data_IF_303814269007
#
_entry.id   IF_303814269007
#
_cell.length_a   1.000
_cell.length_b   1.000
_cell.length_c   1.000
_cell.angle_alpha   90.00
_cell.angle_beta   90.00
_cell.angle_gamma   90.00
#
_symmetry.space_group_name_H-M   'P 1'
#
loop_
_entity.id
_entity.type
_entity.pdbx_description
1 polymer ?
#
# COMPACT_ATOMS: atom_id res chain seq x y z
N UNK A 1 -40.25 18.32 8.00
CA UNK A 1 -39.18 17.85 8.04
C UNK A 1 -38.34 18.10 6.71
N UNK A 2 -37.33 18.76 6.01
CA UNK A 2 -36.35 18.67 5.28
C UNK A 2 -36.38 16.84 5.52
N UNK A 3 -36.12 16.68 3.95
CA UNK A 3 -36.25 15.23 4.10
C UNK A 3 -34.46 15.06 4.01
N UNK A 4 -34.04 14.08 5.15
CA UNK A 4 -32.30 14.04 5.58
C UNK A 4 -31.61 13.53 4.27
N UNK A 5 -30.35 14.06 3.74
CA UNK A 5 -29.58 13.97 2.77
C UNK A 5 -29.07 12.81 2.60
N UNK A 6 -29.39 12.08 1.41
CA UNK A 6 -28.55 10.74 1.51
C UNK A 6 -27.36 10.77 2.01
N UNK A 7 -26.53 9.63 2.95
CA UNK A 7 -25.29 9.59 2.93
C UNK A 7 -24.46 8.64 2.40
N UNK A 8 -23.78 8.67 1.84
CA UNK A 8 -22.58 7.68 1.32
C UNK A 8 -21.58 7.37 1.80
N UNK A 9 -21.49 6.57 2.35
CA UNK A 9 -19.99 6.61 3.58
C UNK A 9 -19.14 5.52 2.66
N UNK A 10 -17.68 5.94 2.06
CA UNK A 10 -16.94 5.43 1.89
C UNK A 10 -15.47 4.77 2.29
N UNK A 11 -14.96 3.70 2.25
CA UNK A 11 -14.42 3.40 3.26
C UNK A 11 -13.20 3.08 2.51
N UNK A 12 -11.39 3.51 2.82
CA UNK A 12 -10.93 3.68 2.49
C UNK A 12 -10.06 4.64 1.29
N UNK A 13 -8.91 5.06 1.41
CA UNK A 13 -8.34 6.36 0.95
C UNK A 13 -7.60 5.96 -0.68
N UNK A 14 -7.61 4.89 -1.11
CA UNK A 14 -6.74 4.13 -2.31
C UNK A 14 -7.62 4.88 -3.71
N UNK A 15 -7.19 4.04 -4.35
CA UNK A 15 -7.38 4.58 -5.81
C UNK A 15 -9.43 4.16 -6.18
N UNK A 16 -9.75 3.40 -5.51
CA UNK A 16 -11.45 3.03 -5.24
C UNK A 16 -11.67 4.28 -4.44
N UNK A 17 -11.64 4.32 -3.70
CA UNK A 17 -12.36 4.79 -2.87
C UNK A 17 -12.09 6.78 -3.10
N UNK A 18 -10.91 7.08 -3.43
CA UNK A 18 -10.76 8.24 -3.65
C UNK A 18 -11.28 8.78 -5.02
N UNK A 19 -11.27 7.99 -6.24
CA UNK A 19 -11.79 8.32 -7.51
C UNK A 19 -13.67 8.19 -7.19
N UNK A 20 -14.47 7.33 -6.39
CA UNK A 20 -15.54 7.40 -5.53
C UNK A 20 -15.80 8.71 -5.63
N UNK A 21 -15.04 9.46 -4.13
CA UNK A 21 -15.60 10.24 -4.07
C UNK A 21 -15.23 11.16 -4.90
N UNK A 22 -14.67 11.74 -5.54
CA UNK A 22 -14.25 12.56 -6.36
C UNK A 22 -15.55 12.60 -7.56
N UNK A 23 -15.89 11.32 -8.13
CA UNK A 23 -16.77 11.43 -9.06
C UNK A 23 -18.51 11.84 -8.36
N UNK A 24 -18.72 11.57 -6.92
CA UNK A 24 -19.92 11.74 -6.09
C UNK A 24 -20.10 13.13 -6.34
N UNK A 25 -18.23 13.96 -5.60
CA UNK A 25 -18.70 15.49 -5.76
C UNK A 25 -19.02 16.31 -7.25
N UNK A 26 -18.63 15.62 -8.14
CA UNK A 26 -18.93 16.03 -9.35
C UNK A 26 -20.58 16.16 -9.60
N UNK A 27 -21.49 15.25 -8.81
CA UNK A 27 -22.37 15.03 -8.78
C UNK A 27 -23.15 15.92 -7.82
N UNK A 28 -22.75 16.06 -6.86
CA UNK A 28 -22.50 17.23 -6.14
C UNK A 28 -22.72 18.52 -6.26
N UNK A 29 -21.59 18.83 -6.90
CA UNK A 29 -21.47 19.76 -8.19
C UNK A 29 -22.75 19.91 -8.93
N UNK A 30 -23.26 19.21 -9.46
CA UNK A 30 -24.40 19.51 -10.91
C UNK A 30 -25.90 19.06 -9.97
N UNK A 31 -25.81 19.30 -8.76
CA UNK A 31 -26.88 19.99 -7.86
C UNK A 31 -27.86 18.75 -6.84
N UNK A 32 -26.65 17.46 -7.38
CA UNK A 32 -26.90 16.24 -6.12
C UNK A 32 -27.46 16.65 -4.77
N UNK A 33 -28.32 15.93 -3.96
CA UNK A 33 -28.10 16.64 -2.61
C UNK A 33 -27.34 15.41 -1.58
N UNK A 34 -26.48 14.91 -1.96
CA UNK A 34 -25.76 13.57 -1.01
C UNK A 34 -24.60 14.34 0.00
N UNK A 35 -24.54 13.72 0.89
CA UNK A 35 -23.27 13.86 1.73
C UNK A 35 -22.70 12.55 1.38
N UNK A 36 -21.23 12.94 1.70
CA UNK A 36 -20.19 12.33 1.35
C UNK A 36 -19.61 12.32 2.89
N UNK A 37 -19.15 10.75 2.84
CA UNK A 37 -18.36 10.72 3.96
C UNK A 37 -16.78 9.72 3.51
N UNK A 38 -15.60 9.69 3.67
CA UNK A 38 -14.69 9.31 3.39
C UNK A 38 -14.03 8.35 4.82
N UNK A 39 -14.02 7.82 5.10
CA UNK A 39 -13.15 7.26 6.07
C UNK A 39 -11.65 6.69 6.07
N UNK A 40 -10.70 6.72 6.17
CA UNK A 40 -9.28 6.40 5.54
C UNK A 40 -8.49 6.50 7.36
N UNK A 41 -7.71 5.82 6.99
CA UNK A 41 -6.64 5.48 8.62
C UNK A 41 -5.34 7.06 8.13
N UNK A 42 -5.31 7.36 7.22
CA UNK A 42 -4.26 8.24 6.52
C UNK A 42 -5.02 9.49 5.76
N UNK A 43 -4.56 10.60 5.88
CA UNK A 43 -5.27 12.31 5.74
C UNK A 43 -4.99 11.80 4.52
N UNK A 44 -3.64 11.36 3.87
CA UNK A 44 -3.21 11.59 2.41
C UNK A 44 -3.52 10.54 1.59
N UNK A 45 -3.64 10.90 -0.03
CA UNK A 45 -3.66 9.67 -0.99
C UNK A 45 -2.11 9.04 -1.52
N UNK A 46 -1.76 7.92 -1.42
CA UNK A 46 -0.33 7.58 -2.12
C UNK A 46 -0.72 7.59 -3.19
N UNK A 47 -0.22 7.74 -4.66
CA UNK A 47 0.23 7.55 -5.70
C UNK A 47 0.93 6.03 -6.14
N UNK A 48 0.48 5.17 -5.39
CA UNK A 48 1.44 4.04 -5.53
C UNK A 48 2.56 3.27 -6.40
N UNK A 49 2.25 3.36 -7.74
CA UNK A 49 3.13 3.11 -9.03
C UNK A 49 4.25 3.75 -8.84
N UNK A 50 4.35 5.14 -7.96
CA UNK A 50 6.01 5.88 -7.87
C UNK A 50 6.51 5.34 -6.46
N UNK A 51 5.73 3.88 -5.95
CA UNK A 51 6.66 4.01 -4.48
C UNK A 51 7.40 3.48 -4.44
N UNK A 52 8.40 2.70 -5.91
CA UNK A 52 9.40 1.79 -5.54
C UNK A 52 10.31 3.03 -5.58
N UNK A 53 10.59 4.14 -6.34
CA UNK A 53 11.18 5.73 -6.50
C UNK A 53 11.54 6.45 -5.14
N UNK A 54 10.85 5.86 -4.29
CA UNK A 54 10.88 6.26 -2.56
C UNK A 54 12.16 5.58 -1.96
N UNK A 55 12.21 4.55 -2.51
CA UNK A 55 13.27 3.31 -1.98
C UNK A 55 14.71 3.89 -2.34
N UNK A 56 14.95 4.56 -3.42
CA UNK A 56 15.87 4.70 -3.93
C UNK A 56 16.44 6.46 -3.81
N UNK A 57 15.33 7.18 -3.81
CA UNK A 57 15.29 8.31 -2.92
C UNK A 57 14.90 9.14 -4.57
N UNK A 58 14.57 8.91 -6.07
CA UNK A 58 14.85 9.04 -6.90
C UNK A 58 13.61 10.10 -6.67
N UNK A 59 12.94 9.97 -5.93
CA UNK A 59 11.39 10.73 -5.65
C UNK A 59 11.10 11.07 -4.16
N UNK A 60 11.10 12.31 -3.72
CA UNK A 60 10.84 12.71 -2.53
C UNK A 60 9.22 11.82 -1.28
N UNK A 61 9.69 11.40 -0.40
CA UNK A 61 8.28 10.83 0.19
C UNK A 61 6.84 11.82 0.18
N UNK A 62 6.95 13.07 0.19
CA UNK A 62 5.75 13.89 -0.28
C UNK A 62 5.41 14.23 -1.40
N UNK A 63 6.22 13.55 -2.22
CA UNK A 63 5.85 13.81 -4.06
C UNK A 63 4.70 12.93 -4.27
N UNK A 64 4.96 10.90 -3.36
CA UNK A 64 4.16 10.49 -3.87
C UNK A 64 2.70 10.48 -3.05
N UNK A 65 2.34 11.20 -2.05
CA UNK A 65 1.25 11.61 -1.46
C UNK A 65 0.65 12.96 -2.21
N UNK A 66 -0.87 12.66 -1.38
CA UNK A 66 -1.69 13.49 -1.74
C UNK A 66 -2.29 13.99 -0.99
N UNK A 67 -2.47 15.28 -0.19
CA UNK A 67 -3.53 15.57 0.90
C UNK A 67 -5.13 15.42 0.54
N UNK A 68 -5.67 14.51 0.70
CA UNK A 68 -6.86 14.08 0.62
C UNK A 68 -7.81 15.42 0.46
N UNK A 69 -8.16 16.16 1.46
CA UNK A 69 -8.90 17.32 2.17
C UNK A 69 -8.52 18.52 0.97
N UNK A 70 -7.53 18.14 0.12
CA UNK A 70 -6.98 19.11 -1.20
C UNK A 70 -8.08 18.40 -2.44
N UNK A 71 -7.92 17.16 -2.32
CA UNK A 71 -8.51 16.90 -3.56
C UNK A 71 -10.26 16.67 -3.38
N UNK A 72 -10.58 16.37 -2.77
CA UNK A 72 -11.77 16.13 -1.95
C UNK A 72 -12.61 17.04 -1.07
N UNK A 73 -12.87 18.47 -1.56
CA UNK A 73 -13.31 19.77 -0.64
C UNK A 73 -14.38 19.74 -0.08
N UNK A 74 -15.39 18.74 -0.71
CA UNK A 74 -16.61 18.45 -0.10
C UNK A 74 -17.67 17.04 0.16
N UNK A 75 -16.32 16.47 0.71
CA UNK A 75 -16.59 15.26 0.92
C UNK A 75 -15.92 15.43 2.68
N UNK A 76 -16.80 14.93 3.54
CA UNK A 76 -16.17 15.10 5.18
C UNK A 76 -15.27 14.00 4.96
N UNK A 77 -13.94 14.43 5.56
CA UNK A 77 -12.61 13.03 6.13
C UNK A 77 -12.73 12.91 7.36
N UNK A 78 -13.11 11.71 7.39
CA UNK A 78 -12.35 10.76 8.79
C UNK A 78 -11.33 10.26 8.76
N UNK A 79 -10.35 10.71 9.36
CA UNK A 79 -9.06 10.20 9.72
C UNK A 79 -8.94 9.22 10.30
N UNK A 80 -9.93 7.78 10.83
CA UNK A 80 -9.46 6.87 11.57
C UNK A 80 -8.94 5.59 10.69
N UNK A 81 -9.27 4.57 11.97
CA UNK A 81 -9.23 3.15 11.38
C UNK A 81 -10.60 2.82 11.48
N UNK A 82 -11.17 1.67 10.67
CA UNK A 82 -12.45 1.25 11.06
C UNK A 82 -12.38 0.25 11.70
N UNK A 83 -13.40 -0.20 12.80
CA UNK A 83 -12.83 -1.07 13.79
C UNK A 83 -14.26 -2.15 13.36
N UNK A 84 -15.23 -1.88 12.92
CA UNK A 84 -16.22 -2.40 12.56
C UNK A 84 -17.50 -2.30 11.58
N UNK A 85 -18.40 -2.69 10.89
CA UNK A 85 -19.47 -2.48 10.00
C UNK A 85 -20.48 -3.49 10.55
N UNK A 86 -21.72 -2.66 10.81
CA UNK A 86 -22.85 -3.48 11.11
C UNK A 86 -23.92 -3.16 9.59
N UNK A 87 -23.91 -4.03 8.78
CA UNK A 87 -24.71 -3.62 7.57
C UNK A 87 -26.36 -3.83 7.81
N UNK A 88 -26.88 -4.45 9.40
CA UNK A 88 -28.27 -4.27 9.23
C UNK A 88 -28.27 -2.96 9.94
N UNK A 89 -27.77 -2.46 11.19
CA UNK A 89 -28.14 -1.58 11.40
C UNK A 89 -27.71 -0.27 10.71
N UNK A 90 -26.88 -0.62 9.62
CA UNK A 90 -26.29 0.32 8.35
C UNK A 90 -25.48 1.54 9.13
N UNK A 91 -24.35 1.03 9.94
CA UNK A 91 -23.29 1.84 10.60
C UNK A 91 -21.86 1.24 10.35
N UNK A 92 -21.27 2.39 10.47
CA UNK A 92 -19.53 2.29 10.23
C UNK A 92 -19.21 2.47 11.79
N UNK A 93 -18.32 1.91 12.53
CA UNK A 93 -18.04 2.16 13.67
C UNK A 93 -16.55 2.54 13.50
N UNK A 94 -15.60 3.62 13.83
CA UNK A 94 -14.30 3.97 13.75
C UNK A 94 -13.79 4.11 15.09
N UNK A 95 -12.59 3.83 15.36
CA UNK A 95 -11.70 3.97 16.50
C UNK A 95 -11.57 5.58 17.08
N UNK A 96 -11.53 5.29 18.43
CA UNK A 96 -11.95 6.95 18.76
C UNK A 96 -10.74 7.51 18.88
N UNK A 97 -10.72 8.83 18.97
CA UNK A 97 -9.35 10.44 18.78
C UNK A 97 -9.29 10.52 20.38
N UNK A 98 -9.10 11.59 20.52
CA UNK A 98 -8.93 12.71 21.39
C UNK A 98 -9.91 12.22 22.59
N UNK A 99 -11.28 12.10 22.06
CA UNK A 99 -12.15 11.54 22.87
C UNK A 99 -12.33 9.87 23.41
N UNK A 100 -12.53 9.49 24.59
CA UNK A 100 -11.93 8.43 24.29
C UNK A 100 -13.55 7.37 23.93
N UNK A 101 -14.15 7.65 23.01
CA UNK A 101 -15.85 6.98 22.52
C UNK A 101 -15.33 6.33 21.08
N UNK A 102 -15.83 5.03 20.52
CA UNK A 102 -15.90 5.15 18.81
C UNK A 102 -16.84 6.10 18.17
N UNK A 103 -16.34 6.38 16.92
CA UNK A 103 -17.77 7.65 16.61
C UNK A 103 -18.57 6.56 15.65
N UNK A 104 -19.94 6.79 15.62
CA UNK A 104 -20.76 5.55 14.91
C UNK A 104 -21.14 6.22 14.40
N UNK A 105 -20.76 5.93 12.56
CA UNK A 105 -21.22 6.43 11.04
C UNK A 105 -22.51 6.22 10.55
N UNK A 106 -23.89 6.38 10.30
CA UNK A 106 -24.99 6.13 10.06
C UNK A 106 -24.72 5.93 8.41
N UNK A 107 -25.39 5.02 7.60
CA UNK A 107 -25.41 5.25 5.92
C UNK A 107 -26.66 5.01 4.79
N UNK A 108 -27.00 5.51 4.63
CA UNK A 108 -27.68 5.10 3.69
C UNK A 108 -27.29 4.28 2.18
N UNK A 109 -25.70 4.53 1.40
CA UNK A 109 -25.05 3.53 0.52
C UNK A 109 -23.58 3.64 1.43
N UNK A 110 -23.23 2.55 1.34
CA UNK A 110 -21.78 1.90 1.63
C UNK A 110 -21.24 1.10 0.59
N UNK A 111 -19.58 2.00 0.46
CA UNK A 111 -18.65 1.79 -0.65
C UNK A 111 -17.68 1.06 -0.07
N UNK A 112 -17.33 0.04 -0.37
CA UNK A 112 -16.30 -1.00 0.74
C UNK A 112 -15.10 -0.82 -0.68
N UNK A 113 -14.12 0.28 -0.24
CA UNK A 113 -12.85 0.10 -1.20
C UNK A 113 -11.56 0.24 0.17
N UNK A 114 -11.45 -0.99 0.46
CA UNK A 114 -10.19 -0.74 1.85
C UNK A 114 -9.08 -1.69 1.06
N UNK A 115 -9.54 -2.26 0.02
CA UNK A 115 -8.01 -2.58 -1.24
C UNK A 115 -7.56 -3.99 -0.23
N UNK A 116 -6.38 -4.11 -0.89
CA UNK A 116 -5.57 -5.19 0.25
C UNK A 116 -4.85 -4.96 1.12
N UNK A 117 -4.22 -5.64 1.87
CA UNK A 117 -3.06 -5.57 2.62
C UNK A 117 -1.76 -6.78 2.59
N UNK A 118 -0.63 -6.90 3.20
CA UNK A 118 0.41 -7.64 2.85
C UNK A 118 -0.72 -8.88 4.37
N UNK A 119 -0.67 -10.12 4.17
CA UNK A 119 -0.74 -10.61 5.06
C UNK A 119 0.43 -12.01 5.47
N UNK A 120 1.18 -12.55 6.07
CA UNK A 120 2.07 -13.19 6.02
C UNK A 120 1.30 -14.71 7.07
N UNK A 121 0.13 -14.94 7.15
CA UNK A 121 -0.63 -15.76 7.98
C UNK A 121 -0.03 -17.22 7.34
N UNK A 122 0.47 -17.83 8.13
CA UNK A 122 0.92 -19.25 7.54
C UNK A 122 2.20 -19.14 6.89
N UNK A 123 3.30 -18.08 6.87
CA UNK A 123 4.50 -18.02 7.29
C UNK A 123 5.11 -17.81 8.30
N UNK A 124 5.67 -18.89 8.60
CA UNK A 124 6.48 -18.87 9.84
C UNK A 124 8.13 -17.51 9.87
N UNK A 125 8.04 -16.36 10.87
CA UNK A 125 8.63 -15.35 11.28
C UNK A 125 8.39 -14.25 10.05
N UNK A 126 7.84 -14.22 9.45
CA UNK A 126 7.60 -13.53 8.10
C UNK A 126 6.73 -12.35 8.65
N UNK A 127 6.30 -12.21 9.57
CA UNK A 127 5.57 -10.82 10.36
C UNK A 127 6.67 -10.48 11.11
N UNK A 128 7.95 -10.97 11.60
CA UNK A 128 8.45 -10.59 12.76
C UNK A 128 10.14 -9.98 11.34
N UNK A 129 10.52 -10.70 10.63
CA UNK A 129 11.31 -10.26 10.10
C UNK A 129 11.45 -10.02 8.18
N UNK A 130 10.15 -9.92 7.59
CA UNK A 130 10.04 -9.13 6.39
C UNK A 130 9.61 -7.93 6.18
N UNK A 131 10.31 -7.30 5.25
CA UNK A 131 9.56 -6.04 4.92
C UNK A 131 8.10 -6.27 4.16
N UNK A 132 7.25 -5.90 4.26
CA UNK A 132 6.04 -5.56 3.15
C UNK A 132 6.60 -4.78 2.25
N UNK A 133 5.92 -4.33 1.54
CA UNK A 133 6.03 -3.61 0.32
C UNK A 133 4.56 -3.09 -0.02
N UNK A 134 4.10 -1.92 0.65
CA UNK A 134 2.60 -1.81 0.55
C UNK A 134 2.37 -0.36 0.47
N UNK A 135 2.61 0.41 1.37
CA UNK A 135 2.31 1.57 1.95
C UNK A 135 3.72 2.20 1.84
N UNK A 136 3.48 3.82 1.54
CA UNK A 136 4.44 4.36 2.13
C UNK A 136 5.64 4.26 3.39
N UNK A 137 4.77 3.42 4.44
CA UNK A 137 6.01 3.47 5.59
C UNK A 137 6.77 2.34 5.34
N UNK A 138 6.50 1.42 4.86
CA UNK A 138 6.85 0.19 4.66
C UNK A 138 8.39 0.95 3.46
N UNK A 139 7.82 2.14 2.31
CA UNK A 139 9.53 2.49 1.57
C UNK A 139 10.28 2.67 2.30
N UNK A 140 9.86 3.80 2.99
CA UNK A 140 10.61 4.81 3.56
C UNK A 140 11.58 3.74 5.08
N UNK A 141 11.13 2.89 5.27
CA UNK A 141 11.47 1.58 6.79
C UNK A 141 12.95 0.74 6.32
N UNK A 142 11.71 0.45 4.40
CA UNK A 142 13.22 -0.41 3.78
C UNK A 142 14.41 0.34 3.57
N UNK A 143 14.00 1.39 3.08
CA UNK A 143 15.08 2.60 2.61
C UNK A 143 16.08 3.08 4.12
N UNK A 144 15.54 3.21 5.44
CA UNK A 144 16.34 3.26 6.39
C UNK A 144 16.85 2.30 6.85
N UNK A 145 16.19 1.02 6.45
CA UNK A 145 17.02 -0.27 6.32
C UNK A 145 18.36 -0.78 6.22
N UNK A 146 18.03 -0.15 4.54
CA UNK A 146 19.39 -0.33 3.64
C UNK A 146 20.26 -0.07 4.13
N UNK A 147 20.52 1.62 4.49
CA UNK A 147 21.19 2.67 4.43
C UNK A 147 21.89 1.71 5.74
N UNK A 148 21.50 1.28 7.39
CA UNK A 148 21.60 0.99 8.15
C UNK A 148 22.57 -0.69 7.91
N UNK A 149 22.15 -1.40 7.14
CA UNK A 149 22.79 -2.37 6.88
C UNK A 149 23.83 -2.17 5.66
N UNK A 150 24.06 -1.36 5.26
CA UNK A 150 25.56 -0.88 4.53
C UNK A 150 26.31 -0.34 5.41
N UNK A 151 25.77 0.89 6.72
CA UNK A 151 26.62 1.20 7.93
C UNK A 151 27.21 0.07 8.74
N UNK A 152 26.10 -1.16 8.99
CA UNK A 152 26.88 -1.79 9.86
C UNK A 152 27.92 -2.62 9.18
N UNK A 153 27.61 -3.10 7.97
CA UNK A 153 28.55 -3.69 6.92
C UNK A 153 29.64 -3.20 6.82
N UNK A 154 29.81 -1.89 6.88
CA UNK A 154 31.13 -0.67 6.75
C UNK A 154 31.83 -1.19 7.67
N UNK A 155 31.19 -0.99 9.84
CA UNK A 155 32.02 -1.54 10.61
C UNK A 155 32.58 -2.60 10.74
N UNK A 156 31.58 -3.99 10.51
CA UNK A 156 31.79 -5.35 10.87
C UNK A 156 32.56 -5.97 10.01
N UNK A 157 33.99 -5.45 10.13
CA UNK A 157 35.18 -6.38 9.07
C UNK A 157 36.12 -7.10 9.67
N UNK A 158 35.29 -7.79 10.43
CA UNK A 158 36.08 -9.35 11.06
C UNK A 158 34.64 -10.18 10.96
N UNK A 159 34.24 -9.96 11.11
CA UNK A 159 33.04 -10.71 10.79
C UNK A 159 32.21 -11.26 9.22
N UNK A 160 32.87 -11.99 8.70
CA UNK A 160 33.05 -12.31 7.06
C UNK A 160 31.29 -13.12 6.81
N UNK A 161 30.99 -13.51 7.99
CA UNK A 161 29.06 -13.97 7.63
C UNK A 161 28.10 -12.86 8.35
N UNK A 162 28.53 -12.17 9.02
CA UNK A 162 27.89 -11.34 9.56
C UNK A 162 27.46 -10.32 8.16
N UNK A 163 28.79 -10.14 7.71
CA UNK A 163 28.53 -8.81 6.78
C UNK A 163 28.29 -9.47 5.50
N UNK A 164 28.08 -10.88 4.93
CA UNK A 164 27.91 -11.65 3.61
C UNK A 164 26.34 -11.20 3.90
N UNK A 165 25.61 -11.75 5.42
CA UNK A 165 24.43 -11.22 5.23
C UNK A 165 23.89 -9.98 5.59
N UNK A 166 24.46 -8.63 6.00
CA UNK A 166 24.10 -7.22 5.37
C UNK A 166 24.20 -7.01 4.16
N UNK A 167 25.58 -7.48 3.27
CA UNK A 167 24.78 -7.11 2.08
C UNK A 167 24.05 -8.11 0.95
N UNK A 168 23.33 -8.66 1.86
CA UNK A 168 22.68 -9.60 0.67
C UNK A 168 21.10 -9.49 1.23
N UNK A 169 20.76 -8.87 0.13
CA UNK A 169 18.97 -8.21 0.19
C UNK A 169 18.35 -9.21 -0.68
N UNK A 170 17.11 -10.06 -0.42
CA UNK A 170 16.31 -10.79 -0.38
C UNK A 170 14.65 -10.45 -0.91
N UNK A 171 14.66 -10.40 -2.37
CA UNK A 171 13.13 -9.62 -2.40
C UNK A 171 12.22 -11.25 -2.75
N UNK A 172 10.89 -11.29 -2.34
CA UNK A 172 10.22 -12.57 -2.70
C UNK A 172 9.07 -12.10 -3.15
N UNK A 173 8.56 -12.40 -4.35
CA UNK A 173 7.94 -11.81 -5.53
C UNK A 173 8.08 -12.09 -6.75
N UNK A 174 8.36 -12.49 -7.71
CA UNK A 174 8.85 -11.78 -9.42
C UNK A 174 7.18 -10.61 -9.93
N UNK A 175 6.38 -10.93 -9.48
CA UNK A 175 4.92 -9.90 -10.23
C UNK A 175 5.68 -8.42 -9.87
N UNK A 176 4.58 -7.48 -11.25
CA UNK A 176 5.10 -5.99 -10.94
C UNK A 176 5.77 -5.47 -9.71
N UNK A 177 5.16 -5.38 -8.64
CA UNK A 177 5.41 -5.28 -7.49
C UNK A 177 7.02 -5.35 -6.91
N UNK A 178 7.67 -7.04 -7.08
CA UNK A 178 8.49 -7.63 -6.63
C UNK A 178 9.91 -6.91 -7.78
N UNK A 179 9.38 -7.32 -9.08
CA UNK A 179 10.16 -6.54 -9.81
C UNK A 179 10.69 -5.27 -10.02
N UNK A 180 9.44 -4.01 -9.72
CA UNK A 180 9.72 -2.78 -9.38
C UNK A 180 10.66 -2.53 -8.36
N UNK A 181 10.20 -3.26 -7.20
CA UNK A 181 11.21 -2.78 -5.62
C UNK A 181 12.39 -3.28 -5.66
N UNK A 182 12.87 -4.34 -6.67
CA UNK A 182 14.21 -5.39 -6.47
C UNK A 182 15.13 -4.43 -7.70
N UNK A 183 14.37 -3.75 -8.60
CA UNK A 183 15.47 -2.98 -9.68
C UNK A 183 15.25 -1.75 -9.03
N UNK A 184 14.49 -1.03 -8.53
CA UNK A 184 15.17 0.09 -7.54
C UNK A 184 15.79 0.20 -6.45
N UNK A 185 15.85 -1.26 -5.45
CA UNK A 185 16.79 -1.59 -4.70
C UNK A 185 18.06 -1.85 -5.18
N UNK A 186 18.27 -2.50 -6.06
CA UNK A 186 19.77 -2.67 -6.69
C UNK A 186 20.53 -1.41 -7.11
N UNK A 187 19.99 -0.47 -7.57
CA UNK A 187 20.16 0.70 -8.61
C UNK A 187 20.75 0.92 -7.21
N UNK A 188 19.38 1.63 -5.85
CA UNK A 188 19.83 2.26 -4.71
C UNK A 188 21.36 1.71 -3.74
N UNK A 189 21.21 0.18 -3.83
CA UNK A 189 22.32 0.12 -3.04
C UNK A 189 23.35 -0.30 -3.26
N UNK A 190 23.46 -0.09 -4.77
CA UNK A 190 24.72 -0.41 -5.36
C UNK A 190 25.23 1.12 -5.62
N UNK A 191 24.42 2.10 -6.18
CA UNK A 191 25.10 3.47 -5.84
C UNK A 191 25.72 3.77 -4.73
N UNK A 192 24.86 3.84 -3.65
CA UNK A 192 25.14 3.86 -2.13
C UNK A 192 26.39 3.43 -1.80
N UNK A 193 26.54 2.17 -2.16
CA UNK A 193 27.65 1.43 -1.65
C UNK A 193 29.12 2.21 -2.15
N UNK A 194 28.62 3.17 -3.32
CA UNK A 194 29.79 3.59 -3.51
C UNK A 194 30.78 4.68 -2.84
N UNK A 195 30.08 5.24 -1.57
CA UNK A 195 30.25 6.02 -0.50
C UNK A 195 30.56 5.50 0.21
N UNK A 196 30.87 4.08 0.62
CA UNK A 196 31.66 3.13 1.52
C UNK A 196 32.65 2.65 1.11
N UNK A 197 34.25 3.28 0.88
CA UNK A 197 35.31 3.13 1.24
C UNK A 197 35.79 1.47 1.05
N UNK A 198 35.28 0.84 2.17
CA UNK A 198 35.57 -0.58 3.04
C UNK A 198 34.10 -1.55 2.13
N UNK A 199 33.79 -0.73 1.33
CA UNK A 199 32.53 -1.99 0.79
C UNK A 199 32.52 -2.23 -1.01
N UNK A 200 33.12 -3.32 -1.19
CA UNK A 200 32.97 -3.70 -2.54
C UNK A 200 31.89 -4.04 -3.14
N UNK A 201 31.61 -3.01 -4.33
CA UNK A 201 29.85 -3.45 -4.45
C UNK A 201 30.02 -4.98 -5.61
N UNK A 202 31.21 -5.49 -5.38
CA UNK A 202 30.80 -7.23 -5.94
C UNK A 202 30.47 -7.90 -5.02
N UNK A 203 30.60 -7.51 -3.69
CA UNK A 203 30.15 -8.33 -2.74
C UNK A 203 28.48 -7.92 -2.03
N UNK A 204 28.18 -7.25 -3.12
CA UNK A 204 26.53 -7.12 -2.84
C UNK A 204 25.62 -7.88 -3.37
N UNK A 205 24.80 -8.88 -2.87
CA UNK A 205 24.14 -9.84 -3.77
C UNK A 205 22.54 -9.35 -3.47
N UNK A 206 21.69 -9.41 -4.58
CA UNK A 206 20.70 -8.49 -5.06
C UNK A 206 19.79 -10.30 -5.09
N UNK A 207 18.69 -10.70 -4.39
CA UNK A 207 18.21 -11.95 -4.36
C UNK A 207 16.61 -12.23 -5.27
N UNK A 208 16.11 -12.22 -6.32
CA UNK A 208 14.45 -12.35 -6.68
C UNK A 208 14.41 -13.45 -6.72
N UNK A 209 13.55 -13.99 -5.75
CA UNK A 209 12.72 -15.08 -5.71
C UNK A 209 10.98 -15.44 -6.50
N UNK A 210 10.76 -15.78 -7.32
CA UNK A 210 9.93 -16.48 -7.83
C UNK A 210 9.16 -17.89 -7.82
N UNK A 211 7.97 -17.80 -7.21
CA UNK A 211 8.01 -19.55 -7.39
C UNK A 211 7.21 -19.99 -9.24
N UNK A 212 7.38 -18.95 -10.15
CA UNK A 212 6.84 -19.74 -11.60
C UNK A 212 8.57 -19.70 -12.25
N UNK A 213 8.25 -20.12 -13.40
CA UNK A 213 9.39 -20.25 -14.39
C UNK A 213 10.04 -19.07 -15.06
N UNK A 214 8.96 -17.97 -14.92
CA UNK A 214 9.15 -16.42 -15.56
C UNK A 214 8.64 -15.31 -14.58
N UNK A 215 9.36 -14.27 -14.36
CA UNK A 215 8.35 -13.06 -13.60
C UNK A 215 8.17 -12.19 -14.36
N UNK A 216 7.27 -11.74 -14.15
CA UNK A 216 5.76 -10.75 -14.97
C UNK A 216 4.97 -11.62 -15.58
N UNK A 217 4.22 -12.64 -15.10
CA UNK A 217 3.71 -13.49 -15.92
C UNK A 217 2.33 -13.04 -16.57
N UNK A 218 1.60 -11.84 -16.05
CA UNK A 218 0.98 -10.84 -16.70
C UNK A 218 1.47 -10.30 -17.75
N UNK A 219 2.44 -10.24 -18.11
CA UNK A 219 3.32 -9.51 -19.57
C UNK A 219 3.50 -10.73 -20.72
N UNK A 220 3.49 -10.00 -21.78
CA UNK A 220 4.14 -10.65 -23.03
C UNK A 220 5.56 -11.61 -22.68
N UNK A 221 5.59 -12.55 -22.85
CA UNK A 221 6.99 -13.49 -22.64
C UNK A 221 7.64 -12.44 -23.37
N UNK A 222 7.81 -11.96 -24.70
CA UNK A 222 8.92 -11.21 -25.07
C UNK A 222 9.02 -9.99 -24.03
N UNK A 223 8.51 -9.48 -23.10
CA UNK A 223 8.86 -8.20 -22.40
C UNK A 223 9.52 -9.03 -21.23
N UNK A 224 8.81 -9.88 -20.71
CA UNK A 224 8.99 -10.46 -19.44
C UNK A 224 10.55 -11.22 -19.06
N UNK A 225 10.80 -11.58 -20.45
CA UNK A 225 12.30 -11.97 -21.17
C UNK A 225 13.58 -10.91 -20.90
N UNK A 226 12.88 -10.31 -21.85
CA UNK A 226 13.49 -8.36 -21.98
C UNK A 226 14.05 -8.05 -20.15
N UNK A 227 12.65 -8.15 -19.22
CA UNK A 227 12.95 -7.59 -17.98
C UNK A 227 14.18 -7.96 -17.43
N UNK A 228 13.96 -9.54 -17.75
CA UNK A 228 14.66 -10.75 -16.85
C UNK A 228 15.97 -10.60 -17.31
N UNK A 229 16.62 -10.23 -18.59
CA UNK A 229 17.68 -10.24 -19.06
C UNK A 229 18.79 -9.17 -18.16
N UNK A 230 17.52 -7.57 -18.40
CA UNK A 230 18.41 -6.74 -17.69
C UNK A 230 18.41 -6.50 -15.97
N UNK A 231 17.52 -7.23 -15.75
CA UNK A 231 17.79 -7.30 -13.76
C UNK A 231 19.56 -8.48 -14.03
N UNK A 232 19.18 -9.16 -14.34
CA UNK A 232 20.31 -10.58 -14.60
C UNK A 232 21.74 -9.26 -15.23
N UNK A 233 21.67 -9.39 -15.98
CA UNK A 233 22.85 -8.23 -16.52
C UNK A 233 23.33 -6.88 -15.64
N UNK A 234 22.39 -6.61 -14.80
CA UNK A 234 22.90 -5.77 -13.29
C UNK A 234 23.11 -6.20 -12.14
N UNK A 235 23.07 -7.38 -12.07
CA UNK A 235 23.82 -8.29 -11.17
C UNK A 235 22.56 -8.44 -10.07
N UNK A 236 21.34 -9.08 -10.42
CA UNK A 236 20.25 -9.55 -10.18
C UNK A 236 20.53 -10.82 -10.11
N UNK A 237 20.44 -11.74 -9.31
CA UNK A 237 19.96 -13.44 -8.95
C UNK A 237 18.38 -13.26 -9.10
N UNK A 238 18.26 -14.36 -9.82
CA UNK A 238 16.84 -14.61 -10.17
C UNK A 238 16.82 -16.18 -10.19
N UNK A 239 16.07 -16.41 -8.95
CA UNK A 239 15.67 -18.24 -8.31
C UNK A 239 14.08 -17.74 -9.18
N UNK A 240 13.97 -19.10 -10.27
CA UNK A 240 12.57 -19.35 -10.36
C UNK A 240 12.30 -20.75 -9.75
N UNK A 241 10.57 -20.74 -9.82
CA UNK A 241 10.33 -22.18 -9.15
C UNK A 241 10.73 -22.03 -7.84
N UNK A 242 10.84 -21.15 -6.93
CA UNK A 242 11.58 -20.74 -5.81
C UNK A 242 10.45 -19.88 -4.90
N UNK A 243 9.46 -20.79 -4.04
CA UNK A 243 8.87 -20.12 -3.22
C UNK A 243 9.57 -20.23 -1.33
N UNK A 244 9.21 -18.97 -0.89
CA UNK A 244 9.70 -18.60 0.25
C UNK A 244 8.66 -19.69 1.42
N UNK A 245 9.60 -20.07 2.69
CA UNK A 245 8.96 -21.11 3.23
C UNK A 245 8.31 -20.53 4.94
N UNK A 246 9.89 -19.56 5.43
CA UNK A 246 9.61 -19.09 6.31
C UNK A 246 10.82 -18.12 6.50
N UNK A 247 10.62 -17.31 7.40
CA UNK A 247 11.70 -16.31 7.77
C UNK A 247 12.77 -16.65 9.04
N UNK A 248 13.96 -15.96 9.57
CA UNK A 248 14.10 -15.60 10.74
C UNK A 248 14.96 -14.35 10.62
N UNK A 249 15.54 -13.68 11.86
CA UNK A 249 16.07 -12.36 11.63
C UNK A 249 17.69 -12.63 10.76
N UNK A 250 17.86 -13.67 10.37
CA UNK A 250 19.26 -14.22 9.76
C UNK A 250 19.28 -14.82 8.11
N UNK A 251 18.46 -15.51 7.69
CA UNK A 251 17.50 -16.00 6.56
C UNK A 251 16.77 -16.11 6.62
N UNK A 252 16.18 -16.20 4.65
CA UNK A 252 15.17 -16.29 4.25
C UNK A 252 15.39 -18.11 3.99
N UNK A 253 14.29 -18.82 4.63
CA UNK A 253 13.89 -19.85 4.18
C UNK A 253 13.04 -19.87 3.31
N UNK A 254 13.71 -20.87 2.14
CA UNK A 254 13.05 -21.38 0.77
C UNK A 254 12.54 -22.87 1.02
N UNK A 255 11.19 -22.97 0.55
CA UNK A 255 10.73 -24.03 0.43
C UNK A 255 11.47 -25.51 0.28
N UNK A 256 11.50 -26.46 0.57
CA UNK A 256 12.63 -27.67 0.35
C UNK A 256 13.94 -27.32 1.67
N UNK A 257 14.10 -26.49 2.25
CA UNK A 257 14.90 -26.38 3.45
C UNK A 257 16.24 -25.62 3.11
N UNK A 258 16.60 -25.42 2.31
CA UNK A 258 17.62 -24.36 1.78
C UNK A 258 17.22 -23.00 2.64
N UNK A 259 18.03 -22.08 3.20
CA UNK A 259 18.22 -21.49 3.07
C UNK A 259 19.60 -19.73 2.81
N UNK A 260 19.02 -18.69 2.43
CA UNK A 260 19.92 -18.06 2.13
C UNK A 260 20.13 -16.71 3.10
N UNK A 261 21.45 -16.79 3.75
CA UNK A 261 21.69 -15.62 4.90
C UNK A 261 21.47 -14.66 4.36
N UNK A 262 20.52 -13.30 5.04
CA UNK A 262 20.36 -12.25 4.66
C UNK A 262 19.70 -11.60 6.09
N UNK A 263 20.10 -10.33 6.22
CA UNK A 263 19.62 -9.27 7.22
C UNK A 263 18.05 -8.68 6.34
N UNK A 264 18.35 -8.47 5.09
CA UNK A 264 16.84 -7.96 4.64
C UNK A 264 16.21 -8.65 3.59
N UNK A 265 14.98 -9.24 4.20
CA UNK A 265 13.91 -9.81 3.03
C UNK A 265 13.13 -8.90 2.85
N UNK A 266 12.89 -8.79 1.97
CA UNK A 266 11.38 -7.93 1.51
C UNK A 266 10.49 -8.91 0.94
N UNK A 267 8.89 -8.82 1.34
CA UNK A 267 7.94 -9.69 0.56
C UNK A 267 7.03 -8.66 0.06
N UNK A 268 6.90 -9.32 -1.36
CA UNK A 268 5.73 -8.41 -1.73
C UNK A 268 4.51 -9.19 -1.96
N UNK A 269 4.89 -11.07 -1.73
CA UNK A 269 3.38 -11.56 -1.66
C UNK A 269 3.25 -12.05 0.18
N UNK A 270 2.18 -12.71 0.87
CA UNK A 270 0.65 -12.94 -0.10
C UNK A 270 0.44 -11.08 0.12
N UNK A 271 -0.88 -11.07 -0.92
CA UNK A 271 -2.03 -10.01 -0.23
C UNK A 271 -3.34 -10.09 -0.84
N UNK A 272 -4.24 -10.14 0.65
CA UNK A 272 -5.16 -10.32 0.77
C UNK A 272 -6.50 -9.19 1.15
N UNK A 273 -7.52 -9.20 0.99
CA UNK A 273 -8.32 -8.32 1.03
C UNK A 273 -8.51 -7.71 2.70
N UNK A 274 -8.32 -6.67 3.42
CA UNK A 274 -8.79 -6.10 4.31
C UNK A 274 -9.34 -6.75 5.55
N UNK A 275 -9.20 -7.39 6.66
CA UNK A 275 -9.46 -8.26 7.84
C UNK A 275 -10.84 -8.24 8.14
N UNK A 276 -11.03 -6.91 7.80
CA UNK A 276 -12.89 -6.40 8.61
C UNK A 276 -13.41 -6.81 7.55
N UNK A 277 -13.24 -7.00 6.18
CA UNK A 277 -14.08 -7.92 4.83
C UNK A 277 -14.54 -9.22 5.23
N UNK A 278 -13.52 -9.79 5.89
CA UNK A 278 -13.57 -11.39 6.30
C UNK A 278 -14.68 -11.90 7.54
N UNK A 279 -15.10 -10.41 8.24
CA UNK A 279 -16.19 -10.96 8.90
C UNK A 279 -17.62 -10.55 8.25
N UNK A 280 -17.66 -9.81 6.99
CA UNK A 280 -18.94 -9.29 6.95
C UNK A 280 -19.78 -10.22 6.16
N UNK A 281 -21.11 -10.36 6.33
CA UNK A 281 -22.11 -11.59 6.54
C UNK A 281 -22.36 -11.01 4.50
N UNK A 282 -21.28 -11.29 3.56
CA UNK A 282 -21.30 -11.00 2.54
C UNK A 282 -20.88 -12.07 1.49
N UNK A 283 -21.33 -12.20 0.47
CA UNK A 283 -20.35 -13.35 -0.38
C UNK A 283 -19.22 -13.12 -1.02
N UNK A 284 -17.99 -14.41 -1.43
CA UNK A 284 -16.51 -14.17 -1.30
C UNK A 284 -16.31 -15.40 -2.07
N UNK A 285 -15.42 -15.44 -3.53
CA UNK A 285 -14.43 -15.43 -4.36
C UNK A 285 -13.79 -16.21 -3.09
N UNK A 286 -12.78 -17.11 -3.75
CA UNK A 286 -11.81 -17.90 -3.60
C UNK A 286 -10.43 -17.83 -2.59
N UNK A 287 -10.59 -15.82 -2.99
CA UNK A 287 -9.44 -15.29 -2.54
C UNK A 287 -9.69 -13.89 -1.49
N UNK A 288 -11.27 -14.52 -0.51
CA UNK A 288 -11.74 -13.63 0.32
C UNK A 288 -12.17 -12.75 -0.23
N UNK A 289 -12.12 -11.98 -1.39
CA UNK A 289 -12.18 -11.10 -2.23
C UNK A 289 -13.77 -11.09 -1.94
N UNK A 290 -14.53 -9.68 -1.84
CA UNK A 290 -16.06 -9.55 -2.18
C UNK A 290 -16.79 -9.99 -3.69
N UNK A 291 -17.99 -10.57 -3.51
CA UNK A 291 -18.30 -10.75 -4.70
C UNK A 291 -19.40 -9.75 -5.24
N UNK A 292 -19.25 -8.48 -6.03
CA UNK A 292 -20.00 -7.71 -7.37
C UNK A 292 -20.56 -8.40 -7.99
N UNK A 293 -21.41 -7.69 -8.26
CA UNK A 293 -22.34 -8.14 -9.24
C UNK A 293 -21.65 -6.81 -10.66
N UNK A 294 -22.41 -7.05 -11.70
CA UNK A 294 -21.73 -5.98 -12.82
C UNK A 294 -21.68 -4.61 -12.25
N UNK A 295 -22.84 -4.15 -11.94
CA UNK A 295 -22.99 -2.67 -11.19
C UNK A 295 -22.56 -2.42 -10.09
N UNK A 296 -21.27 -3.25 -9.20
CA UNK A 296 -20.60 -3.13 -8.79
C UNK A 296 -21.37 -3.23 -7.27
N UNK A 297 -22.31 -3.36 -6.89
CA UNK A 297 -22.90 -3.85 -5.79
C UNK A 297 -22.41 -4.88 -5.49
N UNK A 298 -22.56 -5.09 -3.80
CA UNK A 298 -22.15 -6.81 -3.19
C UNK A 298 -23.12 -7.74 -3.31
N UNK A 299 -22.94 -8.91 -4.06
CA UNK A 299 -24.20 -9.75 -3.83
C UNK A 299 -24.69 -9.79 -2.75
N UNK A 300 -26.07 -9.37 -3.40
CA UNK A 300 -27.65 -9.91 -2.46
C UNK A 300 -27.62 -8.36 -1.38
N UNK A 301 -27.07 -7.59 -2.36
CA UNK A 301 -27.29 -5.90 -1.05
C UNK A 301 -27.31 -4.73 -2.48
N UNK A 302 -28.50 -4.40 -2.22
CA UNK A 302 -28.52 -2.65 -3.43
C UNK A 302 -27.90 -1.34 -2.37
N UNK A 303 -27.41 -1.60 -1.33
CA UNK A 303 -27.11 -0.46 -0.72
C UNK A 303 -25.36 -0.63 -0.58
N UNK A 304 -24.87 -1.61 -0.73
CA UNK A 304 -23.39 -1.74 -0.56
C UNK A 304 -22.88 -2.02 -1.94
N UNK A 305 -21.78 -1.19 -1.84
CA UNK A 305 -20.70 -1.42 -3.25
C UNK A 305 -19.51 -1.59 -3.01
N UNK A 306 -19.27 -2.47 -3.76
CA UNK A 306 -17.24 -3.12 -3.70
C UNK A 306 -16.59 -2.69 -4.89
N UNK A 307 -15.10 -2.58 -4.71
CA UNK A 307 -14.82 -1.87 -6.04
C UNK A 307 -13.53 -2.39 -5.36
N UNK A 308 -12.41 -2.12 -6.72
CA UNK A 308 -10.96 -2.24 -6.19
C UNK A 308 -10.48 -3.55 -5.81
N UNK A 309 -9.49 -3.62 -5.58
CA UNK A 309 -8.56 -4.82 -4.94
C UNK A 309 -9.61 -5.85 -3.88
N UNK A 310 -10.12 -5.48 -3.06
CA UNK A 310 -11.12 -6.35 -2.07
C UNK A 310 -11.98 -6.47 -3.07
N UNK A 311 -12.45 -6.69 -4.14
CA UNK A 311 -13.91 -6.71 -5.34
C UNK A 311 -12.99 -7.87 -6.44
N UNK A 312 -14.35 -8.89 -6.08
CA UNK A 312 -14.44 -9.75 -7.63
C UNK A 312 -15.35 -9.21 -8.21
N UNK A 313 -15.00 -7.85 -9.18
CA UNK A 313 -15.77 -7.76 -10.43
C UNK A 313 -16.22 -8.25 -11.33
N UNK A 314 -17.28 -8.93 -12.25
CA UNK A 314 -17.49 -9.44 -13.58
C UNK A 314 -18.03 -8.57 -14.38
N UNK A 315 -16.42 -8.74 -15.68
CA UNK A 315 -16.84 -8.29 -16.64
C UNK A 315 -18.12 -8.79 -17.60
N UNK A 316 -18.27 -8.32 -18.81
CA UNK A 316 -18.96 -8.47 -19.89
C UNK A 316 -18.57 -9.96 -20.25
N UNK A 317 -17.34 -10.39 -20.14
CA UNK A 317 -17.27 -11.45 -20.82
C UNK A 317 -17.31 -13.22 -19.87
N UNK A 318 -17.77 -12.64 -18.53
CA UNK A 318 -17.82 -13.10 -17.08
C UNK A 318 -15.97 -13.15 -16.33
N UNK A 319 -15.08 -12.94 -17.46
CA UNK A 319 -13.59 -12.89 -16.45
C UNK A 319 -14.03 -12.25 -15.59
N UNK A 320 -13.23 -12.26 -14.59
CA UNK A 320 -12.94 -11.22 -13.42
C UNK A 320 -11.78 -9.88 -13.73
N UNK A 321 -12.34 -8.91 -13.24
CA UNK A 321 -11.69 -7.68 -13.40
C UNK A 321 -10.45 -7.97 -12.75
N UNK A 322 -8.70 -7.08 -13.24
CA UNK A 322 -7.86 -7.54 -12.53
C UNK A 322 -7.69 -6.46 -11.41
N UNK A 323 -7.14 -6.87 -10.26
CA UNK A 323 -6.72 -5.90 -9.29
C UNK A 323 -5.84 -4.92 -9.44
N UNK A 324 -6.40 -3.95 -10.47
CA UNK A 324 -5.27 -3.02 -10.69
C UNK A 324 -5.91 -1.58 -10.79
N UNK A 325 -5.01 -0.49 -9.93
CA UNK A 325 -5.46 0.94 -10.22
C UNK A 325 -6.09 1.59 -11.42
N UNK A 326 -6.17 1.16 -12.51
CA UNK A 326 -6.67 1.59 -14.07
C UNK A 326 -8.14 0.98 -13.63
N UNK A 327 -7.97 -0.42 -13.27
CA UNK A 327 -9.56 -0.93 -13.04
C UNK A 327 -10.33 -0.48 -11.96
N UNK A 328 -9.86 0.15 -10.74
CA UNK A 328 -10.36 0.78 -9.54
C UNK A 328 -10.89 2.21 -10.01
N UNK A 329 -10.25 2.53 -10.56
CA UNK A 329 -9.92 4.07 -10.96
C UNK A 329 -11.90 4.26 -12.06
N UNK A 330 -12.21 2.91 -12.70
CA UNK A 330 -13.13 2.86 -13.84
C UNK A 330 -14.28 2.62 -13.15
N UNK A 331 -14.05 1.35 -12.40
CA UNK A 331 -15.50 1.09 -11.20
C UNK A 331 -15.91 1.63 -10.20
N UNK A 332 -14.69 2.97 -9.50
CA UNK A 332 -15.19 3.94 -8.92
C UNK A 332 -16.04 5.07 -9.65
N UNK A 333 -15.95 5.05 -11.20
CA UNK A 333 -16.87 6.00 -11.95
C UNK A 333 -18.18 5.29 -11.99
N UNK A 334 -18.26 4.24 -12.33
CA UNK A 334 -19.93 3.27 -12.52
C UNK A 334 -20.26 3.08 -11.39
N UNK A 335 -19.90 2.94 -10.37
CA UNK A 335 -20.30 2.61 -8.74
C UNK A 335 -20.87 3.94 -8.54
N UNK A 336 -19.98 5.35 -8.29
CA UNK A 336 -20.64 7.02 -8.03
C UNK A 336 -21.80 7.26 -9.34
N UNK A 337 -21.94 6.57 -10.02
CA UNK A 337 -22.96 6.54 -11.10
C UNK A 337 -24.34 6.05 -10.73
N UNK A 338 -24.15 4.97 -10.15
CA UNK A 338 -25.09 3.74 -10.01
C UNK A 338 -24.99 4.37 -8.95
N UNK A 339 -24.90 4.45 -7.51
CA UNK A 339 -25.12 5.16 -6.25
C UNK A 339 -26.08 6.41 -6.72
N UNK A 340 -26.09 7.41 -7.44
CA UNK A 340 -26.92 8.33 -8.32
C UNK A 340 -28.03 7.73 -8.68
N UNK A 341 -27.52 6.96 -9.87
CA UNK A 341 -28.98 6.04 -10.29
C UNK A 341 -29.78 5.55 -9.27
N UNK A 342 -28.94 4.43 -8.45
CA UNK A 342 -30.25 4.14 -7.18
C UNK A 342 -31.21 5.11 -6.37
N UNK A 343 -30.70 6.53 -6.07
CA UNK A 343 -31.23 7.52 -5.39
C UNK A 343 -32.40 7.63 -6.30
N UNK A 344 -32.52 7.62 -7.79
CA UNK A 344 -33.72 8.36 -8.37
C UNK A 344 -34.17 6.92 -8.85
N UNK A 345 -33.94 5.77 -8.80
CA UNK A 345 -34.34 4.82 -9.36
C UNK A 345 -34.39 4.44 -10.60
N UNK A 346 -33.28 5.28 -10.99
CA UNK A 346 -32.47 4.77 -12.57
C UNK A 346 -32.38 3.54 -12.75
N UNK A 347 -31.81 3.52 -14.06
CA UNK A 347 -31.48 1.95 -15.20
C UNK A 347 -29.77 2.54 -14.25
N UNK A 348 -29.12 1.13 -13.85
CA UNK A 348 -27.49 0.84 -13.65
C UNK A 348 -26.83 1.06 -14.33
N UNK A 349 -25.59 1.20 -14.58
CA UNK A 349 -24.82 1.23 -15.96
C UNK A 349 -23.74 -0.65 -15.20
N UNK A 350 -23.42 -0.71 -16.13
CA UNK A 350 -22.58 -2.25 -16.00
C UNK A 350 -21.24 -1.91 -16.16
N UNK A 351 -20.25 -2.26 -15.84
CA UNK A 351 -19.18 -2.45 -15.80
C UNK A 351 -18.31 -3.46 -16.86
N UNK A 352 -17.47 -2.57 -17.50
CA UNK A 352 -16.95 -3.32 -18.56
C UNK A 352 -15.18 -2.52 -18.79
N UNK A 353 -14.33 -2.70 -18.95
CA UNK A 353 -13.19 -2.45 -19.18
C UNK A 353 -11.96 -3.50 -19.23
N UNK A 354 -11.47 -3.23 -20.63
CA UNK A 354 -10.10 -4.41 -21.06
C UNK A 354 -9.06 -3.87 -20.72
N UNK A 355 -9.19 -2.43 -20.10
CA UNK A 355 -7.37 -2.22 -19.51
C UNK A 355 -6.63 -1.36 -20.14
N UNK A 356 -5.82 -0.65 -20.21
CA UNK A 356 -4.97 0.53 -21.48
C UNK A 356 -3.48 0.23 -21.45
N UNK A 357 -3.14 -1.32 -21.04
CA UNK A 357 -1.63 -2.48 -21.06
C UNK A 357 -1.19 -1.80 -19.75
N UNK A 358 -0.32 -2.26 -19.81
CA UNK A 358 0.32 -2.64 -18.75
C UNK A 358 1.82 -2.05 -18.45
N UNK A 359 2.34 -1.76 -17.95
CA UNK A 359 3.99 -1.11 -17.69
C UNK A 359 4.35 -1.52 -16.08
N UNK A 360 6.10 -1.80 -16.23
CA UNK A 360 6.61 -1.55 -14.94
C UNK A 360 7.56 -1.40 -15.10
N UNK A 361 8.39 -0.38 -14.33
CA UNK A 361 9.62 0.04 -14.28
C UNK A 361 11.15 -1.03 -14.21
N UNK A 362 12.26 -0.97 -14.82
CA UNK A 362 13.05 -1.90 -14.58
C UNK A 362 14.06 -0.85 -13.83
N UNK A 363 14.11 -0.01 -13.03
CA UNK A 363 15.26 0.96 -12.52
C UNK A 363 16.09 1.50 -13.74
N UNK A 364 17.42 2.35 -13.46
CA UNK A 364 18.05 2.70 -14.19
C UNK A 364 17.53 3.27 -15.71
N UNK A 365 16.95 3.77 -16.17
CA UNK A 365 16.22 4.26 -16.92
C UNK A 365 15.83 3.57 -18.25
N UNK A 366 15.28 2.25 -17.34
CA UNK A 366 14.74 1.36 -18.71
C UNK A 366 13.44 0.12 -17.44
N UNK A 367 12.65 0.11 -18.76
CA UNK A 367 11.19 -0.23 -18.53
C UNK A 367 10.60 -1.33 -19.40
N UNK A 368 9.26 -1.53 -19.19
CA UNK A 368 8.76 -2.79 -20.39
C UNK A 368 6.95 -1.93 -20.18
N UNK A 369 6.47 -1.81 -21.12
CA UNK A 369 5.47 -1.86 -21.33
C UNK A 369 4.49 -2.48 -22.51
N UNK A 370 3.42 -3.20 -22.03
CA UNK A 370 2.26 -3.60 -23.24
C UNK A 370 0.99 -2.15 -23.40
N UNK A 371 1.42 -1.56 -24.46
CA UNK A 371 0.41 -0.62 -24.62
C UNK A 371 -0.98 -0.98 -25.30
N UNK A 372 -1.79 -0.63 -25.62
CA UNK A 372 -3.29 -0.63 -26.55
C UNK A 372 -2.93 -1.43 -27.57
N UNK A 373 -3.40 -2.13 -28.48
CA UNK A 373 -3.49 -2.35 -29.56
C UNK A 373 -1.91 -3.53 -29.63
N UNK A 374 -1.62 -3.99 -28.60
CA UNK A 374 -0.13 -5.26 -28.51
C UNK A 374 1.17 -4.76 -28.74
N UNK A 375 0.81 -3.16 -29.15
CA UNK A 375 2.38 -2.43 -29.36
C UNK A 375 3.16 -2.86 -27.73
N UNK A 376 4.23 -3.41 -27.99
CA UNK A 376 5.70 -3.77 -27.13
C UNK A 376 6.65 -2.78 -27.15
N UNK A 377 6.56 -1.91 -26.03
CA UNK A 377 8.14 -1.29 -25.97
C UNK A 377 8.86 -1.78 -24.96
N UNK A 378 9.79 -1.09 -25.04
CA UNK A 378 11.22 -1.97 -23.66
C UNK A 378 12.28 -0.90 -23.68
N UNK A 379 13.02 -1.16 -22.64
CA UNK A 379 14.24 -0.15 -22.27
C UNK A 379 14.23 1.33 -22.06
N UNK A 380 14.71 2.26 -22.64
CA UNK A 380 14.65 3.60 -22.46
C UNK A 380 13.04 4.46 -23.03
N UNK A 381 12.63 3.67 -23.65
CA UNK A 381 11.40 4.75 -24.63
C UNK A 381 10.63 4.10 -23.59
N UNK A 382 10.44 2.66 -23.27
CA UNK A 382 8.87 2.45 -22.30
C UNK A 382 9.32 3.17 -21.07
N UNK A 383 10.24 3.51 -20.40
CA UNK A 383 10.81 4.73 -19.08
C UNK A 383 10.15 5.87 -19.10
N UNK A 384 10.50 6.32 -20.75
CA UNK A 384 10.10 7.39 -21.07
C UNK A 384 8.50 7.49 -20.63
N UNK A 385 7.93 6.71 -21.99
CA UNK A 385 6.31 6.67 -21.71
C UNK A 385 5.72 6.27 -20.14
N UNK A 386 6.34 5.49 -19.46
CA UNK A 386 6.22 5.31 -18.19
C UNK A 386 6.06 6.41 -17.18
N UNK A 387 7.31 7.45 -17.32
CA UNK A 387 7.37 8.63 -16.71
C UNK A 387 5.93 9.60 -17.10
N UNK A 388 6.09 9.84 -18.26
CA UNK A 388 5.11 10.52 -18.69
C UNK A 388 3.83 10.41 -18.47
N UNK A 389 3.13 9.16 -18.52
CA UNK A 389 1.76 8.99 -18.18
C UNK A 389 1.49 8.47 -16.66
N UNK A 390 2.64 8.37 -16.00
CA UNK A 390 2.31 8.51 -14.53
C UNK A 390 2.38 9.80 -13.67
N UNK A 391 3.45 10.84 -14.58
CA UNK A 391 3.08 12.26 -14.29
C UNK A 391 2.02 12.85 -14.66
N UNK A 392 1.06 12.34 -15.89
CA UNK A 392 0.14 13.14 -16.37
C UNK A 392 -1.19 12.75 -15.30
N UNK A 393 -1.05 11.70 -15.03
CA UNK A 393 -1.92 10.64 -13.62
C UNK A 393 -1.62 11.15 -12.36
N UNK A 394 -0.56 11.98 -12.16
CA UNK A 394 -0.61 12.19 -10.33
C UNK A 394 -1.67 13.36 -10.19
N UNK A 395 -2.45 13.39 -9.18
CA UNK A 395 -2.94 14.55 -8.79
C UNK A 395 -2.56 15.67 -8.72
N UNK A 396 -2.92 16.91 -9.17
CA UNK A 396 -2.78 17.96 -8.95
C UNK A 396 -1.25 18.69 -9.54
N UNK A 397 -1.88 19.96 -10.28
CA UNK A 397 -0.65 20.35 -11.37
C UNK A 397 1.39 20.45 -10.21
N UNK A 398 0.76 21.22 -9.56
CA UNK A 398 1.55 21.59 -8.61
C UNK A 398 3.08 20.52 -8.15
N UNK A 399 2.26 19.08 -7.92
CA UNK A 399 2.91 17.64 -7.50
C UNK A 399 3.72 17.46 -8.90
N UNK A 400 2.69 17.39 -10.02
CA UNK A 400 3.27 16.77 -11.62
C UNK A 400 5.02 18.17 -11.90
N UNK A 401 4.67 19.25 -11.57
CA UNK A 401 5.87 19.87 -11.44
C UNK A 401 6.95 19.75 -10.55
N UNK A 402 6.72 19.57 -9.15
CA UNK A 402 7.65 18.73 -8.01
C UNK A 402 8.43 17.21 -8.62
N UNK A 403 7.52 16.39 -8.99
CA UNK A 403 8.23 15.02 -9.55
C UNK A 403 8.86 15.30 -10.69
N UNK A 404 8.31 16.30 -11.75
CA UNK A 404 9.09 16.21 -12.92
C UNK A 404 10.45 17.09 -12.12
N UNK A 405 10.82 17.85 -11.58
CA UNK A 405 11.90 18.72 -11.08
C UNK A 405 13.07 17.77 -10.51
N UNK A 406 12.09 17.10 -9.68
CA UNK A 406 13.30 15.75 -8.54
C UNK A 406 13.24 14.82 -9.88
N UNK A 407 12.65 14.32 -11.01
CA UNK A 407 13.35 13.37 -11.90
C UNK A 407 14.63 14.20 -12.23
N UNK A 408 13.90 15.14 -12.80
CA UNK A 408 15.61 15.73 -13.88
C UNK A 408 16.54 15.87 -12.89
N UNK A 409 16.60 16.62 -11.46
CA UNK A 409 17.80 16.86 -10.30
C UNK A 409 18.66 14.81 -10.44
N UNK A 410 17.81 14.07 -10.00
CA UNK A 410 18.20 12.94 -9.89
C UNK A 410 18.90 12.21 -11.30
N UNK A 411 18.83 13.00 -12.56
CA UNK A 411 20.06 12.62 -13.59
C UNK A 411 21.29 13.63 -13.16
N UNK A 412 21.83 14.29 -12.54
CA UNK A 412 22.63 14.64 -12.31
C UNK A 412 23.17 14.99 -10.61
N UNK A 413 22.39 14.83 -9.58
CA UNK A 413 22.69 14.33 -8.41
C UNK A 413 22.98 12.99 -7.49
N UNK A 414 23.76 12.17 -6.76
CA UNK A 414 24.14 11.04 -6.79
C UNK A 414 22.53 11.42 -5.27
N UNK A 415 21.96 10.28 -5.18
CA UNK A 415 21.38 9.60 -4.11
C UNK A 415 22.01 10.16 -2.92
N UNK A 416 20.77 10.61 -1.98
CA UNK A 416 20.93 11.03 -0.93
C UNK A 416 21.43 9.38 0.42
N UNK A 417 22.19 9.87 1.30
CA UNK A 417 22.41 9.09 2.04
C UNK A 417 21.64 9.50 3.27
N UNK A 418 20.68 10.24 3.66
CA UNK A 418 20.73 10.06 4.92
C UNK A 418 19.09 9.50 5.69
N UNK A 419 19.39 8.32 6.60
CA UNK A 419 18.71 8.21 7.26
C UNK A 419 17.69 8.64 8.54
N UNK A 420 16.64 8.65 7.80
CA UNK A 420 15.18 9.67 8.31
C UNK A 420 14.60 8.86 9.73
N UNK A 421 14.67 9.34 11.09
CA UNK A 421 14.65 8.15 12.17
C UNK A 421 13.35 9.43 12.44
N UNK A 422 12.29 8.25 12.28
CA UNK A 422 10.61 8.89 12.24
C UNK A 422 10.01 8.78 13.90
N UNK A 423 11.03 8.02 14.53
CA UNK A 423 10.29 8.27 16.04
C UNK A 423 11.26 9.53 16.82
N UNK A 424 10.04 9.67 17.85
CA UNK A 424 10.60 10.55 18.75
C UNK A 424 11.72 10.51 19.67
N UNK A 425 13.17 11.17 20.24
CA UNK A 425 13.92 10.53 21.07
C UNK A 425 12.95 9.69 22.14
N UNK A 426 13.83 8.56 21.89
CA UNK A 426 13.08 7.82 23.01
C UNK A 426 13.51 7.99 24.27
N UNK A 427 13.25 8.85 25.19
CA UNK A 427 13.26 9.14 26.71
C UNK A 427 12.45 8.62 26.94
N UNK A 428 12.78 7.80 28.05
CA UNK A 428 11.51 7.38 29.17
C UNK A 428 10.96 8.78 29.38
N UNK A 429 9.59 8.91 29.03
CA UNK A 429 9.15 10.00 29.19
C UNK A 429 8.44 10.05 30.55
N UNK A 430 8.57 10.86 31.54
CA UNK A 430 8.11 11.19 32.73
C UNK A 430 7.11 12.15 32.31
N UNK A 431 5.77 11.54 32.82
CA UNK A 431 4.84 11.79 32.98
C UNK A 431 4.15 12.93 34.39
N UNK A 432 4.13 13.79 34.71
CA UNK A 432 3.94 14.31 36.47
C UNK A 432 2.32 14.03 36.23
N UNK A 433 1.58 13.56 37.56
CA UNK A 433 0.70 13.81 37.62
C UNK A 433 -0.08 14.42 39.08
N UNK A 434 -0.63 15.55 39.09
CA UNK A 434 -0.77 15.96 40.25
C UNK A 434 -1.84 15.32 41.29
N UNK A 435 -1.87 15.77 42.62
CA UNK A 435 -2.74 14.58 43.71
C UNK A 435 -4.43 14.77 43.08
N UNK A 436 -4.93 13.85 42.93
CA UNK A 436 -5.84 13.26 42.27
C UNK A 436 -6.36 13.23 40.94
N UNK A 437 -5.04 13.88 40.36
CA UNK A 437 -5.39 13.54 38.98
C UNK A 437 -5.84 11.77 38.77
N UNK A 438 -6.41 11.37 37.43
CA UNK A 438 -6.10 9.96 36.67
C UNK A 438 -5.49 10.18 35.96
N UNK A 439 -4.52 8.79 36.40
CA UNK A 439 -3.25 8.20 34.92
C UNK A 439 -4.14 7.41 34.00
N UNK A 440 -4.91 6.97 34.35
CA UNK A 440 -5.97 6.35 33.14
C UNK A 440 -7.27 5.89 33.69
N UNK A 441 -8.53 5.34 32.88
CA UNK A 441 -9.68 4.87 33.34
C UNK A 441 -10.39 3.61 33.04
N UNK A 442 -11.14 2.94 33.81
CA UNK A 442 -11.17 1.91 33.42
C UNK A 442 -12.32 1.79 32.23
N UNK A 443 -11.54 1.10 30.95
CA UNK A 443 -12.20 1.23 30.37
C UNK A 443 -11.38 1.97 29.10
N UNK A 444 -10.49 2.54 29.45
CA UNK A 444 -9.66 3.39 28.33
C UNK A 444 -8.53 2.12 27.82
N UNK A 445 -8.20 2.52 26.65
CA UNK A 445 -7.17 1.32 25.60
C UNK A 445 -5.69 1.75 26.53
N UNK A 446 -5.36 0.36 26.67
CA UNK A 446 -4.24 -0.39 27.44
C UNK A 446 -3.01 0.13 26.20
N UNK A 447 -2.62 1.35 25.98
CA UNK A 447 -1.37 1.28 25.11
C UNK A 447 -0.11 1.68 25.85
N UNK A 448 0.08 1.48 27.02
CA UNK A 448 1.46 2.23 27.45
C UNK A 448 0.94 1.23 29.24
N UNK A 449 2.17 1.08 29.60
CA UNK A 449 2.66 0.57 30.66
C UNK A 449 3.36 1.19 31.88
N UNK A 450 2.96 2.09 32.60
CA UNK A 450 3.17 2.88 33.17
C UNK A 450 4.36 2.47 35.01
N UNK A 451 5.26 2.70 35.11
CA UNK A 451 6.25 2.66 36.23
C UNK A 451 6.23 4.01 36.89
N UNK A 452 5.64 3.55 38.08
CA UNK A 452 5.66 4.53 39.64
C UNK A 452 7.35 4.89 39.80
N UNK A 453 8.10 5.99 39.31
CA UNK A 453 9.44 6.36 39.54
C UNK A 453 9.06 7.15 41.21
N UNK A 454 8.25 8.25 41.18
CA UNK A 454 8.13 8.73 43.10
C UNK A 454 6.21 8.97 42.93
N UNK A 455 6.17 8.80 44.35
CA UNK A 455 4.97 9.09 44.82
C UNK A 455 4.20 7.78 45.00
N UNK A 456 2.75 7.62 44.72
CA UNK A 456 1.91 6.62 45.31
C UNK A 456 0.90 6.95 44.20
N UNK A 457 0.53 5.60 43.33
CA UNK A 457 -0.89 5.59 42.86
C UNK A 457 -1.56 4.59 43.34
N UNK A 458 -3.15 5.01 43.33
CA UNK A 458 -3.95 3.99 43.90
C UNK A 458 -4.91 3.29 42.73
N UNK A 459 -4.70 2.27 42.63
CA UNK A 459 -6.03 1.60 41.39
C UNK A 459 -7.32 1.26 41.83
N UNK A 460 -8.56 1.94 41.52
CA UNK A 460 -9.74 1.58 41.49
C UNK A 460 -10.29 0.94 40.75
N UNK A 461 -11.46 -0.11 40.95
CA UNK A 461 -12.16 -0.93 40.23
C UNK A 461 -13.57 -0.60 40.26
N UNK A 462 -14.28 -0.20 39.64
CA UNK A 462 -16.12 0.10 39.37
C UNK A 462 -16.33 -1.86 39.76
N UNK A 463 -17.03 -1.84 40.34
CA UNK A 463 -17.82 -3.33 40.36
C UNK A 463 -18.88 -2.88 40.44
N UNK A 464 -19.91 -3.19 38.88
CA UNK A 464 -21.22 -3.22 39.17
C UNK A 464 -22.02 -1.82 39.47
N UNK A 465 -21.03 -0.36 39.09
CA UNK A 465 -21.50 0.42 39.28
C UNK A 465 -21.97 1.16 40.87
N UNK A 466 -20.96 0.69 41.46
CA UNK A 466 -20.81 1.40 42.59
C UNK A 466 -19.32 2.01 42.88
#
# INVERSE_FOLDING_TARGET
MPKARPRVVILGGGFAGIYAAMELEKAVGRGEDIEIVLVNKENYFVFQPMLPEVISGTIGILDVVSPIRRLLPRTDLHVRDVESIDLEERVVITSPGFRPHPHVIPFDHLVLALGSVTDFRGLRGLPEHAFPFKNLGDALNLRNHVIRALDEASIERHDEALRQQLLTFVVAGGGFSGVEVVAELNDFVREVARSYADIDPRQIRIVLLHGRERILPEMAESLALFAQDILMRRGVEIRFETTLEAATGDAAILRGGESIPTKTLVSTVPSFPHPLLEALPLAKGKNRRLLANRHLQAEGRTDVWTLGDCAVVPQSDGTPAPPTAQHAIRQAVVAAHNIVATLHGRALRTFDFKGLGKMGALGHRSAVAELPFGIKVSGFVAWFIWRSIYLAKLPGWGRRLRVASAWTLDLLLPPELVQLKLGGSRGVSQEHFEPGQDVFRQGDLGDRVYLVMSGQAEVWRSVDGV
#
